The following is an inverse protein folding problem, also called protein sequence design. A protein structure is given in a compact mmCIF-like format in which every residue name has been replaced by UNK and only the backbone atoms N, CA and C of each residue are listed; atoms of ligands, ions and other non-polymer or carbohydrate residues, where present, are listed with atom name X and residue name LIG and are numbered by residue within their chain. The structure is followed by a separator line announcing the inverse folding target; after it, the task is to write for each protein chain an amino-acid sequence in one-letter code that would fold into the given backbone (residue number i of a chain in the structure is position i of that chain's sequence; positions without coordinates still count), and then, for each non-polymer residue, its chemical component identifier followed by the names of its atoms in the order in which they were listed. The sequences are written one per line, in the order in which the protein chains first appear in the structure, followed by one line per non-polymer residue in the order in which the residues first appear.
data_IF_063079546588
#
_entry.id   IF_063079546588
#
_cell.length_a   1.000
_cell.length_b   1.000
_cell.length_c   1.000
_cell.angle_alpha   90.00
_cell.angle_beta   90.00
_cell.angle_gamma   90.00
#
_symmetry.space_group_name_H-M   'P 1'
#
loop_
_entity.id
_entity.type
_entity.pdbx_description
1 polymer ?
#
# COMPACT_ATOMS: atom_id res chain seq x y z
N UNK A 1 7.28 -69.94 21.49
CA UNK A 1 6.52 -68.95 22.06
C UNK A 1 7.45 -67.61 22.22
N UNK A 2 7.89 -66.92 20.67
CA UNK A 2 8.95 -66.20 20.45
C UNK A 2 8.68 -65.05 20.47
N UNK A 3 8.93 -63.45 21.36
CA UNK A 3 9.36 -62.49 21.72
C UNK A 3 10.46 -62.00 21.36
N UNK A 4 10.79 -61.09 20.18
CA UNK A 4 11.80 -60.74 19.70
C UNK A 4 11.38 -59.09 20.25
N UNK A 5 12.02 -57.91 20.22
CA UNK A 5 12.23 -57.19 20.70
C UNK A 5 12.41 -56.13 19.79
N UNK A 6 11.20 -55.33 19.53
CA UNK A 6 11.35 -53.95 18.50
C UNK A 6 12.19 -53.13 18.88
N UNK A 7 13.21 -52.77 17.92
CA UNK A 7 13.76 -51.64 17.78
C UNK A 7 13.20 -50.57 17.25
N UNK A 8 13.04 -48.87 17.58
CA UNK A 8 12.27 -47.72 16.73
C UNK A 8 13.98 -47.21 15.75
N UNK A 9 13.20 -47.71 15.10
CA UNK A 9 14.35 -46.83 13.60
C UNK A 9 13.85 -45.48 13.76
N UNK A 10 14.50 -44.45 14.23
CA UNK A 10 14.16 -42.95 13.85
C UNK A 10 13.97 -42.96 12.82
N UNK A 11 12.94 -42.40 12.02
CA UNK A 11 13.17 -41.51 10.38
C UNK A 11 14.18 -40.18 10.79
N UNK A 12 15.05 -40.13 9.60
CA UNK A 12 15.68 -38.60 9.60
C UNK A 12 15.11 -37.90 9.49
N UNK A 13 14.93 -36.85 10.01
CA UNK A 13 14.34 -35.50 10.06
C UNK A 13 14.66 -35.28 8.62
N UNK A 14 13.46 -34.77 8.02
CA UNK A 14 13.36 -33.98 6.55
C UNK A 14 14.53 -32.55 6.61
N UNK A 15 15.26 -32.46 6.16
CA UNK A 15 16.37 -31.17 6.25
C UNK A 15 14.94 -30.14 5.55
N UNK A 16 14.26 -29.24 6.07
CA UNK A 16 14.18 -28.32 5.65
C UNK A 16 14.84 -27.33 4.38
N UNK A 17 14.46 -27.22 3.08
CA UNK A 17 15.08 -26.44 1.92
C UNK A 17 15.37 -25.27 2.61
N UNK A 18 16.91 -24.79 2.62
CA UNK A 18 17.68 -23.25 2.92
C UNK A 18 16.47 -22.15 2.58
N UNK A 19 16.09 -21.02 3.70
CA UNK A 19 15.97 -19.97 3.14
C UNK A 19 15.55 -19.39 2.13
N UNK A 20 15.03 -19.21 1.02
CA UNK A 20 14.94 -18.64 -0.13
C UNK A 20 15.55 -16.81 0.23
N UNK A 21 16.70 -17.26 -0.94
CA UNK A 21 17.67 -15.78 -0.66
C UNK A 21 17.10 -14.65 -1.35
N UNK A 22 16.06 -14.56 -1.80
CA UNK A 22 15.00 -13.39 -2.03
C UNK A 22 14.69 -12.47 -0.95
N UNK A 23 14.59 -13.67 0.09
CA UNK A 23 13.90 -12.71 1.42
C UNK A 23 14.45 -11.67 2.06
N UNK A 24 16.29 -11.96 1.64
CA UNK A 24 17.46 -10.34 2.24
C UNK A 24 17.68 -9.57 1.19
N UNK A 25 16.81 -9.06 -0.06
CA UNK A 25 17.18 -7.96 -0.41
C UNK A 25 16.84 -7.10 -0.01
N UNK A 26 17.44 -6.02 0.09
CA UNK A 26 17.21 -4.62 0.83
C UNK A 26 16.30 -4.14 -0.01
N UNK A 27 15.34 -3.76 0.12
CA UNK A 27 14.25 -2.79 -0.15
C UNK A 27 14.64 -1.95 -1.18
N UNK A 28 15.78 -0.85 -0.66
CA UNK A 28 16.17 0.09 -1.71
C UNK A 28 17.08 -0.46 -2.72
N UNK A 29 17.50 -1.45 -2.87
CA UNK A 29 18.25 -2.25 -4.07
C UNK A 29 17.10 -3.34 -4.98
N UNK A 30 15.82 -3.89 -4.28
CA UNK A 30 14.85 -4.04 -5.14
C UNK A 30 14.12 -3.47 -6.10
N UNK A 31 13.69 -2.01 -5.16
CA UNK A 31 12.77 -1.07 -5.67
C UNK A 31 13.23 -0.23 -6.86
N UNK A 32 15.12 0.03 -6.64
CA UNK A 32 15.95 0.71 -7.92
C UNK A 32 15.93 -0.80 -8.97
N UNK A 33 16.05 -2.53 -8.62
CA UNK A 33 16.12 -2.96 -9.84
C UNK A 33 14.76 -3.12 -10.71
N UNK A 34 13.24 -3.74 -9.71
CA UNK A 34 12.30 -3.55 -10.71
C UNK A 34 11.77 -1.94 -11.35
N UNK A 35 11.93 -0.71 -10.83
CA UNK A 35 11.56 0.15 -11.20
C UNK A 35 12.62 1.49 -11.71
N UNK A 36 13.80 0.85 -11.65
CA UNK A 36 15.04 1.83 -12.46
C UNK A 36 15.03 3.02 -11.57
N UNK A 37 14.70 2.91 -10.37
CA UNK A 37 14.93 3.87 -9.53
C UNK A 37 14.16 3.74 -7.94
N UNK A 38 15.37 4.34 -7.41
CA UNK A 38 15.63 4.16 -5.43
C UNK A 38 14.27 4.80 -4.67
N UNK A 39 14.36 4.10 -3.60
CA UNK A 39 13.06 4.29 -2.86
C UNK A 39 13.47 6.04 -2.20
N UNK A 40 12.21 6.96 -2.68
CA UNK A 40 12.31 8.55 -1.79
C UNK A 40 13.45 8.73 -0.52
N UNK A 41 13.88 9.46 -1.07
CA UNK A 41 15.29 10.06 0.30
C UNK A 41 14.07 9.47 1.78
N UNK A 42 13.81 10.22 1.93
CA UNK A 42 13.02 10.75 3.30
C UNK A 42 12.54 9.01 3.67
N UNK A 43 12.02 8.21 2.91
CA UNK A 43 11.57 7.02 3.35
C UNK A 43 12.38 5.98 2.92
N UNK A 44 13.47 5.97 2.50
CA UNK A 44 15.18 5.26 2.23
C UNK A 44 15.58 5.16 3.41
N UNK A 45 16.10 6.58 4.18
CA UNK A 45 16.70 6.50 5.52
C UNK A 45 15.63 6.05 6.51
N UNK A 46 14.51 5.57 6.64
CA UNK A 46 13.69 4.69 7.47
C UNK A 46 13.68 3.33 7.19
N UNK A 47 13.17 3.14 5.78
CA UNK A 47 13.52 1.66 5.56
C UNK A 47 14.21 1.08 4.35
N UNK A 48 15.55 1.83 3.98
CA UNK A 48 16.21 1.45 2.79
C UNK A 48 17.11 -0.14 3.23
N UNK A 49 17.16 -0.41 4.38
CA UNK A 49 17.50 -1.31 5.33
C UNK A 49 17.24 -2.74 5.23
N UNK A 50 15.49 -2.35 5.06
CA UNK A 50 14.55 -3.64 5.56
C UNK A 50 14.84 -4.78 4.35
N UNK A 51 13.96 -5.98 4.61
CA UNK A 51 13.76 -6.37 3.39
C UNK A 51 12.50 -6.17 2.90
N UNK A 52 12.51 -6.51 1.40
CA UNK A 52 11.72 -6.11 0.81
C UNK A 52 10.11 -6.53 1.36
N UNK A 53 9.90 -7.86 1.61
CA UNK A 53 8.93 -8.52 2.68
C UNK A 53 8.62 -7.49 3.72
N UNK A 54 9.59 -7.02 4.54
CA UNK A 54 8.94 -6.54 5.58
C UNK A 54 8.73 -5.18 5.51
N UNK A 55 9.23 -4.49 4.43
CA UNK A 55 8.79 -3.27 4.16
C UNK A 55 7.37 -3.01 3.38
N UNK A 56 7.12 -4.21 3.01
CA UNK A 56 5.65 -4.50 2.14
C UNK A 56 4.55 -4.32 3.15
N UNK A 57 5.24 -5.09 4.04
CA UNK A 57 4.53 -5.31 5.24
C UNK A 57 4.34 -4.49 6.21
N UNK A 58 5.46 -3.48 6.27
CA UNK A 58 4.98 -2.13 7.25
C UNK A 58 4.12 -1.28 6.46
N UNK A 59 5.08 -0.47 4.97
CA UNK A 59 4.10 0.58 4.28
C UNK A 59 3.25 0.37 3.35
N UNK A 60 3.09 -1.11 2.87
CA UNK A 60 1.87 -1.76 1.94
C UNK A 60 0.55 -1.12 2.45
N UNK A 61 -0.46 -1.81 1.50
CA UNK A 61 -1.88 -2.04 2.01
C UNK A 61 -1.65 -2.62 3.62
N UNK A 62 -2.04 -1.85 4.31
CA UNK A 62 -2.20 -1.81 5.99
C UNK A 62 -3.56 -2.74 6.24
N UNK A 63 -3.45 -3.77 7.61
CA UNK A 63 -4.98 -3.96 8.08
C UNK A 63 -5.27 -2.42 8.85
N UNK A 64 -6.17 -1.87 8.56
CA UNK A 64 -6.98 -0.65 8.94
C UNK A 64 -7.90 -0.61 9.26
N UNK A 65 -8.92 0.10 9.69
CA UNK A 65 -9.98 0.73 9.97
C UNK A 65 -10.59 1.24 8.13
N UNK A 66 -10.41 1.62 7.61
CA UNK A 66 -10.50 2.16 6.70
C UNK A 66 -10.37 1.39 5.09
N UNK A 67 -11.15 1.17 4.12
CA UNK A 67 -11.05 0.48 3.02
C UNK A 67 -12.08 1.21 1.71
N UNK A 68 -11.75 1.02 0.53
CA UNK A 68 -12.00 1.76 -0.29
C UNK A 68 -12.19 0.74 -1.29
N UNK A 69 -13.46 0.92 -1.77
CA UNK A 69 -14.21 0.00 -3.26
C UNK A 69 -15.14 0.95 -4.05
N UNK A 70 -15.11 0.24 -4.56
CA UNK A 70 -15.64 0.51 -6.05
C UNK A 70 -15.77 2.37 -6.36
N UNK A 71 -14.38 2.41 -6.72
CA UNK A 71 -13.77 3.59 -6.97
C UNK A 71 -14.23 4.15 -8.73
N UNK A 72 -14.86 5.25 -8.89
CA UNK A 72 -14.95 5.91 -10.56
C UNK A 72 -14.90 6.88 -10.29
N UNK A 73 -14.62 7.59 -11.36
CA UNK A 73 -15.39 8.59 -11.92
C UNK A 73 -16.17 9.01 -12.53
N UNK A 74 -17.35 9.69 -12.50
CA UNK A 74 -18.42 9.70 -12.66
C UNK A 74 -18.91 10.50 -13.78
N UNK A 75 -17.59 11.59 -14.03
CA UNK A 75 -17.68 12.22 -15.34
C UNK A 75 -17.61 11.42 -16.89
N UNK A 76 -18.07 12.05 -17.75
CA UNK A 76 -18.22 11.87 -19.29
C UNK A 76 -16.47 11.82 -19.81
N UNK A 77 -16.07 11.22 -21.10
CA UNK A 77 -14.59 11.50 -21.65
C UNK A 77 -15.15 13.27 -22.44
N UNK A 78 -16.00 13.97 -22.52
CA UNK A 78 -16.45 14.44 -23.55
C UNK A 78 -16.11 16.17 -23.14
N UNK A 79 -15.40 16.11 -21.94
CA UNK A 79 -14.88 17.31 -21.70
C UNK A 79 -13.83 18.01 -21.88
N UNK A 80 -13.51 19.26 -22.46
CA UNK A 80 -12.31 20.30 -22.74
C UNK A 80 -12.48 20.69 -21.85
N UNK A 81 -11.21 20.86 -20.70
CA UNK A 81 -10.97 22.09 -19.99
C UNK A 81 -10.15 21.53 -18.66
N UNK A 82 -10.06 22.28 -17.60
CA UNK A 82 -9.25 21.87 -16.51
C UNK A 82 -10.08 22.21 -15.19
N UNK A 83 -11.46 21.92 -15.37
CA UNK A 83 -12.51 21.88 -14.47
C UNK A 83 -12.23 20.53 -13.36
N UNK A 84 -13.35 20.81 -12.18
CA UNK A 84 -13.20 19.62 -11.35
C UNK A 84 -13.93 18.25 -11.89
N UNK A 85 -13.62 17.23 -11.16
CA UNK A 85 -13.96 15.95 -11.82
C UNK A 85 -15.00 15.45 -10.41
N UNK A 86 -16.24 14.97 -11.18
CA UNK A 86 -16.70 13.89 -9.80
C UNK A 86 -16.15 12.46 -9.87
N UNK A 87 -15.95 12.30 -8.87
CA UNK A 87 -15.80 11.01 -8.16
C UNK A 87 -16.46 10.86 -7.63
N UNK A 88 -16.60 8.75 -6.81
CA UNK A 88 -17.62 8.33 -6.01
C UNK A 88 -16.89 7.11 -6.09
N UNK A 89 -16.97 7.05 -4.69
CA UNK A 89 -16.17 5.58 -3.87
C UNK A 89 -17.28 4.94 -2.94
N UNK A 90 -17.18 3.65 -2.44
CA UNK A 90 -17.58 2.82 -1.33
C UNK A 90 -16.51 3.50 -0.25
N UNK A 91 -16.72 3.79 0.86
CA UNK A 91 -15.96 4.24 1.78
C UNK A 91 -16.28 3.15 2.98
N UNK A 92 -15.68 1.91 3.41
CA UNK A 92 -15.94 1.58 5.33
C UNK A 92 -14.58 2.21 5.69
N UNK A 93 -15.39 2.66 7.16
CA UNK A 93 -14.53 3.04 8.11
C UNK A 93 -14.86 1.94 9.66
N UNK A 94 -14.37 1.09 9.83
CA UNK A 94 -14.82 0.09 10.88
C UNK A 94 -15.79 -0.81 10.21
N UNK A 95 -16.95 -0.79 10.95
CA UNK A 95 -18.32 -1.62 10.52
C UNK A 95 -19.03 -0.71 9.29
N UNK A 96 -18.81 0.65 9.30
CA UNK A 96 -19.60 1.45 8.66
C UNK A 96 -19.32 1.58 7.34
N UNK A 97 -20.22 1.30 6.36
CA UNK A 97 -19.89 1.68 5.10
C UNK A 97 -20.56 2.64 4.19
N UNK A 98 -20.14 3.55 3.34
CA UNK A 98 -21.11 4.41 2.84
C UNK A 98 -20.52 5.08 1.91
N UNK A 99 -21.07 5.25 0.74
CA UNK A 99 -20.89 6.08 -0.28
C UNK A 99 -20.01 7.44 -0.38
N UNK A 100 -19.24 7.76 -0.58
CA UNK A 100 -18.61 9.26 -0.91
C UNK A 100 -18.90 9.58 -2.15
N UNK A 101 -19.02 11.24 -2.65
CA UNK A 101 -18.87 11.66 -3.58
C UNK A 101 -17.86 13.17 -3.44
N UNK A 102 -16.84 13.28 -4.29
CA UNK A 102 -16.08 14.68 -4.04
C UNK A 102 -16.22 15.34 -5.71
N UNK A 103 -15.99 16.64 -5.60
CA UNK A 103 -15.55 17.35 -7.21
C UNK A 103 -14.40 17.68 -6.79
N UNK A 104 -13.57 16.90 -7.65
CA UNK A 104 -12.15 17.60 -7.57
C UNK A 104 -10.76 17.78 -8.88
N UNK A 105 -9.73 18.05 -8.88
CA UNK A 105 -8.89 18.24 -9.71
C UNK A 105 -8.58 16.84 -10.26
N UNK A 106 -8.33 16.08 -9.30
CA UNK A 106 -7.93 14.54 -9.64
C UNK A 106 -8.07 13.51 -8.30
N UNK A 107 -8.13 12.06 -8.47
CA UNK A 107 -8.30 11.00 -7.74
C UNK A 107 -7.83 11.32 -6.61
N UNK A 108 -6.83 11.84 -6.01
CA UNK A 108 -5.91 11.96 -4.93
C UNK A 108 -6.40 13.55 -3.93
N UNK A 109 -7.00 14.61 -4.82
CA UNK A 109 -7.39 15.35 -4.25
C UNK A 109 -8.80 14.92 -3.86
N UNK A 110 -10.08 13.85 -4.86
CA UNK A 110 -10.88 13.50 -4.39
C UNK A 110 -10.77 12.30 -3.03
N UNK A 111 -10.18 11.56 -3.29
CA UNK A 111 -10.06 10.81 -1.94
C UNK A 111 -9.95 12.02 -0.51
N UNK A 112 -8.74 12.65 -0.43
CA UNK A 112 -8.59 13.21 0.57
C UNK A 112 -9.59 13.79 1.04
N UNK A 113 -10.74 14.95 0.14
CA UNK A 113 -12.01 15.46 0.80
C UNK A 113 -12.83 14.25 1.28
N UNK A 114 -12.94 13.75 0.55
CA UNK A 114 -13.92 12.02 1.22
C UNK A 114 -13.62 11.52 2.16
N UNK A 115 -12.08 11.25 2.98
CA UNK A 115 -11.77 11.43 3.65
C UNK A 115 -11.53 12.43 4.97
N UNK A 116 -11.36 13.84 4.56
CA UNK A 116 -11.82 14.87 5.15
C UNK A 116 -13.48 15.03 5.94
N UNK A 117 -14.40 15.12 4.91
CA UNK A 117 -15.52 15.08 5.29
C UNK A 117 -16.59 13.86 6.32
N UNK A 118 -15.55 12.61 6.20
CA UNK A 118 -15.40 11.25 7.49
C UNK A 118 -14.84 11.96 8.79
N UNK A 119 -14.22 13.06 8.86
CA UNK A 119 -13.55 13.74 10.11
C UNK A 119 -11.83 12.34 10.16
N UNK A 120 -11.64 11.83 8.91
CA UNK A 120 -10.62 11.95 9.06
C UNK A 120 -9.57 12.75 8.16
N UNK A 121 -8.91 13.45 8.88
CA UNK A 121 -7.68 14.51 8.06
C UNK A 121 -6.33 13.78 7.35
N UNK A 122 -6.26 13.77 6.40
CA UNK A 122 -4.94 13.55 5.85
C UNK A 122 -4.38 14.63 4.67
N UNK A 123 -3.60 15.44 4.87
CA UNK A 123 -2.49 15.97 4.74
C UNK A 123 -1.64 15.30 3.83
N UNK A 124 -1.39 15.65 2.45
CA UNK A 124 -0.33 14.60 2.02
C UNK A 124 0.90 15.57 1.28
N UNK A 125 2.45 15.48 2.49
CA UNK A 125 3.59 16.29 2.07
C UNK A 125 4.33 16.07 1.07
N UNK A 126 4.39 14.58 0.72
CA UNK A 126 5.40 13.69 -0.19
C UNK A 126 4.49 13.01 -1.13
N UNK A 127 4.60 12.68 -2.26
CA UNK A 127 4.34 11.65 -3.40
C UNK A 127 5.15 11.56 -3.98
N UNK A 128 5.17 10.28 -4.26
CA UNK A 128 6.26 9.44 -5.51
C UNK A 128 5.62 8.96 -6.07
N UNK A 129 5.78 8.73 -7.19
CA UNK A 129 5.33 7.43 -7.95
C UNK A 129 5.74 6.96 -9.12
N UNK A 130 6.67 5.44 -9.04
CA UNK A 130 7.19 4.59 -9.84
C UNK A 130 6.76 3.90 -10.66
N UNK A 131 6.71 3.71 -11.64
CA UNK A 131 6.21 2.85 -12.91
C UNK A 131 7.32 2.26 -13.69
N UNK A 132 7.10 0.65 -13.93
CA UNK A 132 7.62 -0.24 -14.65
C UNK A 132 7.14 -1.70 -14.75
N UNK A 133 7.41 -1.98 -16.52
CA UNK A 133 6.78 -3.14 -16.77
C UNK A 133 5.29 -3.17 -16.55
N UNK A 134 4.17 -2.42 -16.78
CA UNK A 134 3.06 -2.76 -16.01
C UNK A 134 2.63 -2.33 -14.75
N UNK A 135 3.95 -2.33 -13.58
CA UNK A 135 3.05 -2.20 -12.44
C UNK A 135 3.51 -0.77 -12.18
N UNK A 136 2.76 -0.23 -10.96
CA UNK A 136 2.89 1.37 -10.46
C UNK A 136 3.02 1.14 -8.85
N UNK A 137 4.09 1.78 -8.22
CA UNK A 137 4.28 1.49 -6.82
C UNK A 137 4.19 3.15 -6.73
N UNK A 138 3.57 3.72 -5.97
CA UNK A 138 2.91 5.01 -4.93
C UNK A 138 3.49 5.21 -3.52
N UNK A 139 4.57 5.99 -3.18
CA UNK A 139 5.02 6.20 -1.74
C UNK A 139 4.34 7.34 -1.63
N UNK A 140 3.47 7.75 -0.02
CA UNK A 140 2.90 8.94 -0.12
C UNK A 140 3.35 9.08 1.96
N UNK A 141 3.89 10.31 1.75
CA UNK A 141 4.06 10.77 3.22
C UNK A 141 2.39 12.00 3.66
N UNK A 142 1.91 11.33 4.46
CA UNK A 142 1.06 12.45 4.73
C UNK A 142 1.22 12.55 6.14
N UNK A 143 0.16 13.46 6.58
CA UNK A 143 0.03 14.31 8.23
C UNK A 143 -1.41 13.77 8.34
N UNK A 144 -1.97 13.62 9.55
CA UNK A 144 -2.55 14.38 10.41
C UNK A 144 -3.16 15.61 11.30
N UNK A 145 -1.61 16.23 11.03
CA UNK A 145 -1.60 17.25 11.54
C UNK A 145 -0.78 17.41 13.29
N UNK A 146 -0.94 16.04 13.83
CA UNK A 146 0.00 15.37 15.21
C UNK A 146 1.35 14.43 14.48
N UNK A 147 1.03 13.97 13.74
CA UNK A 147 1.89 12.66 13.59
C UNK A 147 2.26 12.63 11.47
N UNK A 148 3.57 12.38 11.33
CA UNK A 148 3.94 11.91 9.84
C UNK A 148 3.90 10.62 9.53
N UNK A 149 3.69 9.54 8.82
CA UNK A 149 3.55 8.54 8.61
C UNK A 149 3.91 8.69 6.96
N UNK A 150 4.44 7.13 6.99
CA UNK A 150 4.58 6.92 5.39
C UNK A 150 4.00 6.34 4.76
N UNK A 151 3.68 5.92 3.82
CA UNK A 151 2.56 4.26 3.20
C UNK A 151 3.14 4.27 1.62
N UNK A 152 2.74 2.90 1.32
CA UNK A 152 2.66 2.92 -0.10
C UNK A 152 1.23 2.03 -0.99
N UNK A 153 1.52 2.22 -2.02
CA UNK A 153 0.14 1.83 -2.37
C UNK A 153 1.23 0.78 -4.19
N UNK A 154 0.60 -0.32 -4.51
CA UNK A 154 0.93 -1.04 -5.66
C UNK A 154 -0.35 -1.18 -6.41
N UNK A 155 -0.53 -1.53 -7.58
CA UNK A 155 -1.03 -1.87 -8.54
C UNK A 155 -0.41 -1.83 -10.16
N UNK A 156 -1.15 -2.06 -11.21
CA UNK A 156 -0.70 -2.29 -12.57
C UNK A 156 -1.85 -0.70 -12.88
N UNK A 157 -2.60 -0.16 -12.29
CA UNK A 157 -2.87 1.25 -12.78
C UNK A 157 -2.21 2.22 -11.46
N UNK A 158 -1.72 3.14 -12.63
CA UNK A 158 -1.22 4.57 -12.02
C UNK A 158 -2.43 5.00 -10.77
N UNK A 159 -3.58 4.91 -11.41
CA UNK A 159 -4.72 5.81 -9.95
C UNK A 159 -5.00 4.65 -8.79
N UNK A 160 -5.48 3.35 -9.27
CA UNK A 160 -5.56 2.65 -8.22
C UNK A 160 -3.94 2.31 -6.89
N UNK A 161 -2.87 2.69 -7.40
CA UNK A 161 -1.38 2.35 -6.72
C UNK A 161 -2.13 3.85 -5.99
N UNK A 162 -1.94 4.79 -6.50
CA UNK A 162 -2.20 6.04 -5.40
C UNK A 162 -3.17 6.15 -4.36
N UNK A 163 -3.95 5.65 -4.94
CA UNK A 163 -5.28 5.28 -4.25
C UNK A 163 -5.01 4.61 -2.57
N UNK A 164 -4.61 3.37 -3.26
CA UNK A 164 -4.15 2.28 -2.37
C UNK A 164 -2.73 3.03 -1.10
N UNK A 165 -2.20 3.36 -1.25
CA UNK A 165 -1.11 4.67 -0.89
C UNK A 165 -1.91 5.17 -0.04
N UNK A 166 -2.67 6.23 -0.15
CA UNK A 166 -3.50 7.69 0.14
C UNK A 166 -3.97 6.60 1.23
N UNK A 167 -4.97 5.29 1.21
CA UNK A 167 -6.00 4.38 2.16
C UNK A 167 -4.86 3.78 3.50
N UNK A 168 -3.55 3.39 3.28
CA UNK A 168 -2.62 2.55 3.57
C UNK A 168 -2.15 4.20 4.30
N UNK A 169 -1.85 5.31 4.03
CA UNK A 169 -1.16 6.09 5.11
C UNK A 169 -2.25 6.76 5.90
N UNK A 170 -3.53 6.74 5.89
CA UNK A 170 -4.62 7.16 6.51
C UNK A 170 -4.97 5.89 7.41
N UNK A 171 -5.02 5.31 7.05
CA UNK A 171 -4.88 3.89 8.43
C UNK A 171 -3.86 3.88 9.44
N UNK A 172 -2.34 3.82 8.55
CA UNK A 172 -1.32 4.45 9.33
C UNK A 172 -1.44 5.36 10.76
N UNK A 173 -2.26 6.61 10.18
CA UNK A 173 -2.51 7.86 10.54
C UNK A 173 -2.98 7.79 11.75
N UNK A 174 -4.17 6.47 11.59
CA UNK A 174 -4.76 5.93 12.81
C UNK A 174 -4.51 5.19 14.44
N UNK A 175 -3.57 4.32 13.49
CA UNK A 175 -2.82 3.63 14.37
C UNK A 175 -2.51 3.55 15.58
#
# INVERSE_FOLDING_TARGET
MTLLETLPTTLPERLDPPDHPDSECPATVWFAQKFGAPLPRGLREQAGAMSRARFVATYGPAAGPIRLRNWECTDDDRRLGPQARNFRAMIAVGERISTSTAAAGGPIAALSAMLHDRGIPLEILKFHQLRSGGDTATFVRGSNGAREEWAMGWSDDPTQSALRAVIACANRLLA
#
